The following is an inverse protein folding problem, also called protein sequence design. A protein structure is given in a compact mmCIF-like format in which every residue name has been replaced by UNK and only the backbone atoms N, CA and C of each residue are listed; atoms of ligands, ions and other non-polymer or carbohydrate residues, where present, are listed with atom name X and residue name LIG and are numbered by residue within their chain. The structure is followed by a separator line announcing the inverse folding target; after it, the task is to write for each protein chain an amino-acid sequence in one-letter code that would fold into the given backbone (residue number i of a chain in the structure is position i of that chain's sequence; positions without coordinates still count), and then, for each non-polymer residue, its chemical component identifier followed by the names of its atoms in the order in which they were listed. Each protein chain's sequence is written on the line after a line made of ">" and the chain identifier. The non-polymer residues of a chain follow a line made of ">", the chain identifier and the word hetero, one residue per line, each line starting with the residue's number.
data_IF_764336156830
#
_entry.id   IF_764336156830
#
_cell.length_a   1.000
_cell.length_b   1.000
_cell.length_c   1.000
_cell.angle_alpha   90.00
_cell.angle_beta   90.00
_cell.angle_gamma   90.00
#
_symmetry.space_group_name_H-M   'P 1'
#
loop_
_entity.id
_entity.type
_entity.pdbx_description
1 polymer ?
#
# COMPACT_ATOMS: atom_id res chain seq x y z
N UNK A 1 -11.66 18.15 0.36
CA UNK A 1 -10.10 17.95 -0.20
C UNK A 1 -9.74 18.56 1.23
N UNK A 2 -9.45 19.68 1.31
CA UNK A 2 -8.98 19.80 3.01
C UNK A 2 -9.24 19.46 4.31
N UNK A 3 -10.17 18.85 4.10
CA UNK A 3 -10.77 17.89 5.48
C UNK A 3 -10.16 16.39 5.41
N UNK A 4 -10.48 15.97 4.01
CA UNK A 4 -9.35 14.99 4.04
C UNK A 4 -8.09 14.87 3.94
N UNK A 5 -7.06 15.79 3.78
CA UNK A 5 -5.69 16.20 4.31
C UNK A 5 -5.90 16.16 5.60
N UNK A 6 -6.40 16.99 6.37
CA UNK A 6 -6.26 17.39 8.01
C UNK A 6 -6.04 15.96 8.71
N UNK A 7 -7.70 15.07 8.42
CA UNK A 7 -8.01 13.62 8.69
C UNK A 7 -6.62 13.00 8.79
N UNK A 8 -6.03 12.60 7.22
CA UNK A 8 -4.90 12.02 6.86
C UNK A 8 -3.23 12.16 7.56
N UNK A 9 -3.13 14.05 7.75
CA UNK A 9 -1.93 14.05 8.79
C UNK A 9 -1.86 13.49 10.42
N UNK A 10 -3.32 13.83 10.63
CA UNK A 10 -3.62 13.39 12.13
C UNK A 10 -3.62 11.54 12.61
N UNK A 11 -3.83 10.75 11.42
CA UNK A 11 -3.81 9.82 11.78
C UNK A 11 -2.72 8.71 11.57
N UNK A 12 -3.02 8.42 13.16
CA UNK A 12 -1.74 7.64 13.46
C UNK A 12 -1.25 6.34 13.07
N UNK A 13 -1.97 5.99 12.18
CA UNK A 13 -1.96 4.62 11.24
C UNK A 13 -1.00 4.96 10.15
N UNK A 14 -1.00 6.28 9.47
CA UNK A 14 -0.36 6.66 8.69
C UNK A 14 0.79 7.45 9.11
N UNK A 15 1.20 8.12 10.25
CA UNK A 15 1.82 8.77 10.65
C UNK A 15 3.14 7.26 11.15
N UNK A 16 2.53 6.32 11.86
CA UNK A 16 2.92 5.41 12.38
C UNK A 16 4.16 3.97 10.92
N UNK A 17 3.38 4.16 9.61
CA UNK A 17 3.78 3.87 8.38
C UNK A 17 4.86 4.64 8.17
N UNK A 18 4.37 5.73 8.06
CA UNK A 18 5.61 6.82 7.96
C UNK A 18 6.92 6.84 8.14
N UNK A 19 7.04 7.10 9.50
CA UNK A 19 7.93 6.65 10.15
C UNK A 19 8.89 5.23 10.22
N UNK A 20 8.45 4.51 9.40
CA UNK A 20 9.24 2.91 8.91
C UNK A 20 10.15 3.18 7.99
N UNK A 21 11.05 2.06 7.55
CA UNK A 21 11.43 1.73 6.37
C UNK A 21 10.71 1.36 5.23
N UNK A 22 9.35 0.81 5.64
CA UNK A 22 8.89 0.23 4.62
C UNK A 22 8.74 1.34 3.66
N UNK A 23 8.06 0.55 1.87
CA UNK A 23 7.78 1.37 1.25
C UNK A 23 6.40 1.90 1.06
N UNK A 24 5.37 1.97 1.73
CA UNK A 24 4.08 2.25 1.82
C UNK A 24 4.00 4.03 1.71
N UNK A 25 4.78 4.82 2.53
CA UNK A 25 4.84 6.43 2.40
C UNK A 25 5.54 6.88 0.97
N UNK A 26 6.41 5.86 0.36
CA UNK A 26 7.25 5.98 -1.08
C UNK A 26 6.16 6.08 -1.85
N UNK A 27 5.46 5.19 -2.00
CA UNK A 27 4.60 4.41 -2.82
C UNK A 27 3.33 5.40 -2.77
N UNK A 28 2.74 5.83 -1.39
CA UNK A 28 1.67 6.41 -1.67
C UNK A 28 2.09 8.23 -2.19
N UNK A 29 3.44 8.46 -2.24
CA UNK A 29 3.88 9.64 -2.78
C UNK A 29 4.01 9.40 -4.01
N UNK A 30 4.17 8.35 -4.93
CA UNK A 30 4.32 7.90 -6.13
C UNK A 30 2.80 8.07 -6.56
N UNK A 31 2.15 7.43 -6.24
CA UNK A 31 0.17 7.09 -6.22
C UNK A 31 -0.06 8.71 -6.45
N UNK A 32 0.63 9.81 -5.14
CA UNK A 32 0.05 10.80 -5.79
C UNK A 32 0.46 11.71 -6.88
N UNK A 33 1.69 11.44 -7.17
CA UNK A 33 2.23 11.91 -8.48
C UNK A 33 1.65 11.50 -9.60
N UNK A 34 1.46 10.56 -9.88
CA UNK A 34 1.12 9.25 -11.26
C UNK A 34 -0.59 9.97 -10.93
N UNK A 35 -1.27 10.08 -10.01
CA UNK A 35 -2.79 10.60 -9.96
C UNK A 35 -3.02 12.46 -10.43
N UNK A 36 -1.92 13.24 -10.18
CA UNK A 36 -1.88 14.51 -10.63
C UNK A 36 -1.44 14.43 -12.10
N UNK A 37 -0.80 13.81 -12.47
CA UNK A 37 -0.25 13.22 -14.33
C UNK A 37 -1.35 12.63 -14.75
N UNK A 38 -1.94 11.64 -14.00
CA UNK A 38 -3.53 11.43 -14.58
C UNK A 38 -4.49 11.91 -14.98
N UNK A 39 -4.44 13.08 -14.06
CA UNK A 39 -5.78 14.60 -14.21
C UNK A 39 -5.26 14.99 -15.43
N UNK A 40 -3.89 15.41 -15.33
CA UNK A 40 -3.76 16.26 -17.02
C UNK A 40 -3.80 15.59 -17.81
N UNK A 41 -3.88 14.07 -17.94
CA UNK A 41 -4.21 12.80 -18.74
C UNK A 41 -5.09 12.98 -19.45
N UNK A 42 -6.41 13.08 -18.53
CA UNK A 42 -7.35 13.06 -18.69
C UNK A 42 -8.22 13.92 -19.28
N UNK A 43 -7.84 15.05 -18.57
CA UNK A 43 -8.26 17.06 -19.00
C UNK A 43 -7.94 17.15 -20.37
N UNK A 44 -6.79 16.87 -21.00
CA UNK A 44 -5.83 17.34 -22.01
C UNK A 44 -6.88 16.60 -23.68
N UNK A 45 -7.60 17.62 -23.57
CA UNK A 45 -8.85 17.63 -24.72
C UNK A 45 -7.90 16.84 -25.71
N UNK A 46 -9.39 16.08 -26.34
CA UNK A 46 -8.61 15.34 -27.68
C UNK A 46 -7.24 16.04 -28.12
N UNK A 47 -6.04 15.78 -28.08
CA UNK A 47 -4.99 15.26 -28.76
C UNK A 47 -4.92 15.81 -30.06
N UNK A 48 -4.81 17.19 -30.87
CA UNK A 48 -5.01 17.08 -32.25
C UNK A 48 -4.05 16.15 -33.24
N UNK A 49 -3.02 15.68 -32.61
CA UNK A 49 -2.27 15.36 -32.91
C UNK A 49 -2.23 14.07 -32.77
N UNK A 50 -2.11 12.91 -32.94
CA UNK A 50 -1.72 11.64 -32.63
C UNK A 50 -0.68 11.06 -31.59
N UNK A 51 0.52 11.79 -31.71
CA UNK A 51 1.79 11.85 -31.53
C UNK A 51 1.51 11.96 -30.28
N UNK A 52 1.04 13.27 -29.48
CA UNK A 52 0.58 13.72 -28.36
C UNK A 52 -0.11 12.95 -27.46
N UNK A 53 -1.23 11.88 -28.14
CA UNK A 53 -1.97 11.23 -27.06
C UNK A 53 -0.64 9.65 -27.58
N UNK A 54 -0.10 9.88 -27.96
CA UNK A 54 0.86 8.38 -27.40
C UNK A 54 1.70 8.95 -26.56
N UNK A 55 2.62 10.48 -26.67
CA UNK A 55 3.21 10.03 -25.87
C UNK A 55 2.79 10.40 -24.50
N UNK A 56 1.88 11.15 -24.09
CA UNK A 56 1.15 11.00 -22.57
C UNK A 56 0.91 9.56 -22.24
N UNK A 57 0.23 8.59 -23.20
CA UNK A 57 -0.20 7.68 -22.84
C UNK A 57 0.87 7.07 -22.32
N UNK A 58 2.09 6.58 -23.15
CA UNK A 58 3.41 6.28 -22.80
C UNK A 58 3.89 6.91 -21.69
N UNK A 59 3.70 7.84 -21.28
CA UNK A 59 4.24 8.77 -19.66
C UNK A 59 3.55 8.05 -18.84
N UNK A 60 1.78 7.79 -19.43
CA UNK A 60 1.16 7.33 -17.83
C UNK A 60 1.82 5.95 -17.74
N UNK A 61 1.96 5.20 -18.82
CA UNK A 61 2.61 3.67 -18.55
C UNK A 61 3.84 3.59 -18.25
N UNK A 62 4.73 4.37 -18.27
CA UNK A 62 6.45 4.56 -17.65
C UNK A 62 5.77 4.74 -15.97
N UNK A 63 4.58 5.82 -15.63
CA UNK A 63 4.44 6.29 -14.27
C UNK A 63 3.87 4.81 -14.04
N UNK A 64 3.09 4.01 -14.45
CA UNK A 64 2.57 2.67 -14.10
C UNK A 64 3.56 1.57 -13.77
N UNK A 65 4.47 1.48 -14.60
CA UNK A 65 6.02 1.11 -14.76
C UNK A 65 6.79 0.99 -13.63
N UNK A 66 7.00 2.81 -12.71
CA UNK A 66 7.76 3.10 -11.65
C UNK A 66 6.62 2.95 -10.84
N UNK A 67 5.23 2.61 -10.99
CA UNK A 67 4.78 2.26 -9.32
C UNK A 67 4.78 0.61 -9.06
N UNK A 68 4.63 0.09 -10.37
CA UNK A 68 4.76 -1.59 -10.69
C UNK A 68 6.11 -2.04 -9.84
N UNK A 69 7.33 -1.45 -10.20
CA UNK A 69 8.48 -1.71 -9.78
C UNK A 69 8.59 -1.44 -8.01
N UNK A 70 8.58 -0.10 -7.93
CA UNK A 70 8.23 -0.29 -6.38
C UNK A 70 7.39 -1.21 -5.48
N UNK A 71 6.11 -1.22 -6.05
CA UNK A 71 5.11 -2.84 -5.53
C UNK A 71 4.49 -3.54 -6.48
N UNK A 72 4.82 -4.54 -6.28
CA UNK A 72 3.59 -5.54 -7.26
C UNK A 72 2.68 -5.27 -7.24
N UNK A 73 2.05 -5.35 -6.61
CA UNK A 73 0.14 -4.76 -6.35
C UNK A 73 -0.29 -3.84 -7.02
N UNK A 74 0.96 -2.86 -7.59
CA UNK A 74 1.02 -1.63 -7.88
C UNK A 74 0.77 -1.48 -9.51
N UNK A 75 0.54 -3.08 -10.34
CA UNK A 75 -0.20 -3.30 -11.48
C UNK A 75 -1.21 -3.02 -11.17
N UNK A 76 -2.05 -3.03 -9.91
CA UNK A 76 -3.52 -2.45 -9.82
C UNK A 76 -3.42 -0.89 -10.88
N UNK A 77 -2.78 -0.21 -11.04
CA UNK A 77 -2.80 1.18 -11.53
C UNK A 77 -2.59 1.09 -13.23
N UNK A 78 -2.72 0.38 -13.31
CA UNK A 78 -2.42 -0.24 -15.05
C UNK A 78 -4.18 -0.61 -15.09
N UNK A 79 -4.39 -1.31 -14.96
CA UNK A 79 -5.54 -2.20 -14.98
C UNK A 79 -6.81 -1.15 -14.40
N UNK A 80 -6.49 -0.31 -13.83
CA UNK A 80 -7.15 0.77 -13.07
C UNK A 80 -7.63 1.25 -14.27
N UNK A 81 -6.55 2.20 -14.50
CA UNK A 81 -6.42 3.02 -16.06
C UNK A 81 -7.14 2.57 -17.18
N UNK A 82 -6.75 1.20 -17.40
CA UNK A 82 -7.80 0.17 -18.44
C UNK A 82 -8.71 -0.07 -18.56
N UNK A 83 -9.49 -0.22 -17.25
CA UNK A 83 -10.71 -0.43 -16.94
C UNK A 83 -11.57 0.81 -16.93
N UNK A 84 -11.14 2.31 -16.74
CA UNK A 84 -11.60 3.53 -16.93
C UNK A 84 -11.88 3.78 -17.98
N UNK A 85 -10.84 3.61 -18.89
CA UNK A 85 -10.83 4.27 -20.16
C UNK A 85 -11.65 3.13 -21.23
N UNK A 86 -11.87 2.13 -20.54
CA UNK A 86 -13.20 0.93 -21.07
C UNK A 86 -14.16 1.63 -20.74
N UNK A 87 -14.67 1.64 -19.13
CA UNK A 87 -15.65 2.49 -18.71
C UNK A 87 -16.40 3.91 -19.49
N UNK A 88 -15.36 4.26 -20.32
CA UNK A 88 -15.69 5.69 -20.70
C UNK A 88 -16.10 5.37 -22.17
N UNK A 89 -15.81 4.11 -22.62
CA UNK A 89 -15.85 3.81 -24.62
C UNK A 89 -14.55 4.16 -24.81
N UNK A 90 -13.21 4.62 -24.56
CA UNK A 90 -12.39 4.96 -25.28
C UNK A 90 -11.21 4.22 -25.50
N UNK A 91 -11.59 2.90 -26.61
CA UNK A 91 -10.88 2.11 -26.76
C UNK A 91 -8.99 2.08 -27.35
N UNK A 92 -9.19 3.22 -27.47
CA UNK A 92 -8.19 3.88 -28.45
C UNK A 92 -7.13 3.84 -27.19
N UNK A 93 -7.44 5.00 -26.06
CA UNK A 93 -6.46 4.76 -25.08
C UNK A 93 -6.00 3.94 -24.41
N UNK A 94 -7.28 3.37 -23.97
CA UNK A 94 -7.07 1.44 -23.35
C UNK A 94 -6.26 1.03 -23.76
N UNK A 95 -5.85 0.71 -25.51
CA UNK A 95 -5.04 0.06 -26.42
C UNK A 95 -3.52 0.61 -26.05
N UNK A 96 -3.69 1.86 -26.25
CA UNK A 96 -2.19 2.56 -26.03
C UNK A 96 -1.33 2.45 -24.71
N UNK A 97 -2.39 2.63 -23.75
CA UNK A 97 -1.95 2.20 -22.33
C UNK A 97 -1.69 1.04 -22.08
N UNK A 98 -2.33 -0.28 -22.57
CA UNK A 98 -1.91 -1.62 -22.21
C UNK A 98 -0.44 -1.92 -22.83
N UNK A 99 -0.27 -1.12 -24.42
CA UNK A 99 0.83 -1.70 -25.41
C UNK A 99 1.80 -1.18 -24.81
N UNK A 100 1.87 0.02 -24.67
CA UNK A 100 2.59 1.12 -23.34
C UNK A 100 3.37 0.50 -22.46
N UNK A 101 2.35 -0.16 -21.54
CA UNK A 101 3.13 -0.44 -20.58
C UNK A 101 3.79 -1.75 -20.31
N UNK A 102 3.12 -3.02 -21.88
CA UNK A 102 3.84 -4.14 -21.76
C UNK A 102 5.26 -3.73 -22.64
N UNK A 103 5.05 -2.45 -23.50
CA UNK A 103 6.76 -2.47 -23.71
C UNK A 103 7.35 -1.89 -22.76
N UNK A 104 7.34 -0.26 -21.78
CA UNK A 104 7.83 -0.20 -21.02
C UNK A 104 8.44 -1.35 -19.81
N UNK A 105 7.31 -2.37 -19.56
CA UNK A 105 7.90 -3.84 -19.14
C UNK A 105 9.08 -4.37 -19.72
N UNK A 106 8.76 -4.81 -20.97
CA UNK A 106 10.05 -5.64 -21.19
C UNK A 106 11.18 -4.77 -21.99
N UNK A 107 11.28 -3.67 -21.84
CA UNK A 107 12.09 -2.57 -21.97
C UNK A 107 12.94 -2.72 -20.68
N UNK A 108 11.99 -2.18 -19.53
CA UNK A 108 12.83 -2.63 -18.04
C UNK A 108 13.67 -4.14 -18.05
N UNK A 109 12.61 -5.57 -18.39
CA UNK A 109 13.35 -6.70 -18.20
C UNK A 109 14.31 -6.81 -19.37
N UNK A 110 14.52 -5.86 -20.01
CA UNK A 110 15.85 -6.01 -21.01
C UNK A 110 17.33 -5.20 -20.65
N UNK A 111 16.68 -4.15 -20.01
CA UNK A 111 17.84 -3.24 -19.79
C UNK A 111 18.22 -4.30 -18.55
N UNK A 112 17.02 -4.82 -17.50
CA UNK A 112 18.29 -5.51 -16.32
C UNK A 112 18.63 -6.68 -16.46
N UNK A 113 18.15 -7.43 -17.55
CA UNK A 113 19.25 -8.41 -17.79
C UNK A 113 20.63 -8.16 -18.62
N UNK A 114 20.66 -7.46 -19.29
CA UNK A 114 21.68 -6.76 -19.88
C UNK A 114 22.92 -6.19 -18.30
N UNK A 115 22.09 -5.00 -17.41
CA UNK A 115 23.02 -4.88 -16.54
C UNK A 115 23.47 -5.83 -15.35
N UNK A 116 22.53 -6.60 -15.08
CA UNK A 116 22.29 -7.77 -13.97
C UNK A 116 23.00 -9.02 -14.34
N UNK A 117 22.97 -9.40 -15.24
CA UNK A 117 23.03 -10.81 -15.85
C UNK A 117 22.59 -12.16 -14.85
N UNK A 118 21.11 -11.45 -14.27
CA UNK A 118 20.18 -12.11 -13.10
C UNK A 118 18.71 -12.71 -13.79
N UNK A 119 18.81 -14.26 -13.90
CA UNK A 119 17.70 -14.74 -14.75
C UNK A 119 16.24 -14.67 -13.27
N UNK A 120 16.60 -13.79 -12.16
CA UNK A 120 14.94 -14.61 -11.44
C UNK A 120 14.33 -12.90 -11.95
N UNK A 121 12.81 -13.19 -12.24
CA UNK A 121 11.85 -12.65 -12.42
C UNK A 121 11.66 -12.64 -11.28
N UNK A 122 10.88 -11.41 -10.99
CA UNK A 122 10.51 -10.73 -9.70
C UNK A 122 9.29 -11.06 -9.58
N UNK A 123 8.34 -11.31 -10.74
CA UNK A 123 7.15 -11.77 -10.63
C UNK A 123 6.75 -12.98 -10.78
N UNK A 124 7.82 -14.22 -10.81
CA UNK A 124 7.55 -14.98 -11.01
C UNK A 124 8.21 -15.80 -9.63
N UNK A 125 8.56 -15.34 -8.78
CA UNK A 125 8.81 -15.71 -7.72
C UNK A 125 7.78 -15.12 -6.63
N UNK A 126 6.77 -13.94 -7.02
CA UNK A 126 5.80 -13.41 -6.19
C UNK A 126 4.72 -14.47 -6.43
N UNK A 127 4.23 -14.22 -7.89
CA UNK A 127 3.27 -15.07 -8.87
C UNK A 127 3.41 -15.98 -8.09
N UNK A 128 3.81 -17.01 -8.10
CA UNK A 128 3.95 -18.36 -7.76
C UNK A 128 3.95 -18.76 -5.77
N UNK A 129 4.36 -17.30 -5.51
CA UNK A 129 3.46 -17.44 -3.69
C UNK A 129 1.99 -17.20 -3.85
N UNK A 130 1.54 -16.46 -4.76
CA UNK A 130 -0.15 -16.14 -4.38
C UNK A 130 -0.69 -17.29 -5.11
N UNK A 131 -0.41 -18.09 -5.61
CA UNK A 131 -0.91 -19.19 -6.52
C UNK A 131 -1.22 -20.59 -5.17
N UNK A 132 0.28 -20.51 -4.31
CA UNK A 132 0.00 -21.72 -4.01
C UNK A 132 -0.84 -21.64 -2.17
N UNK A 133 -1.23 -22.09 -1.96
CA UNK A 133 -1.96 -22.70 -0.62
C UNK A 133 -1.59 -22.27 0.56
N UNK A 134 -0.49 -22.18 0.85
CA UNK A 134 0.40 -21.68 1.75
C UNK A 134 1.66 -21.24 1.48
N UNK A 135 2.24 -19.57 1.58
CA UNK A 135 3.34 -18.96 1.46
C UNK A 135 4.71 -19.92 1.79
N UNK A 136 5.04 -20.56 2.88
CA UNK A 136 5.60 -21.05 3.38
C UNK A 136 5.83 -22.59 3.19
N UNK A 137 4.93 -23.12 2.71
CA UNK A 137 4.42 -24.48 2.64
C UNK A 137 4.18 -25.27 0.96
N UNK A 138 5.24 -25.21 0.35
CA UNK A 138 5.01 -25.95 -1.29
C UNK A 138 4.11 -26.89 -1.57
N UNK A 139 4.32 -27.98 -0.25
CA UNK A 139 3.56 -29.57 -0.20
C UNK A 139 2.37 -29.14 -0.50
N UNK A 140 1.71 -28.12 0.36
CA UNK A 140 0.31 -28.33 0.26
C UNK A 140 -0.29 -27.81 -0.99
N UNK A 141 0.58 -27.38 -2.32
CA UNK A 141 0.29 -27.45 -3.75
C UNK A 141 -0.45 -25.42 -3.61
N UNK A 142 -1.16 -26.43 -4.52
CA UNK A 142 -1.73 -24.95 -5.32
C UNK A 142 -3.12 -24.55 -5.22
N UNK A 143 -3.67 -23.09 -4.72
CA UNK A 143 -4.81 -22.64 -4.64
C UNK A 143 -6.02 -23.23 -5.29
N UNK A 144 -7.34 -23.30 -4.76
CA UNK A 144 -8.39 -23.85 -5.92
C UNK A 144 -9.25 -22.29 -6.21
N UNK A 145 -9.89 -22.27 -7.51
CA UNK A 145 -11.04 -20.92 -7.53
C UNK A 145 -12.08 -20.26 -6.67
N UNK A 146 -12.11 -21.89 -5.78
CA UNK A 146 -12.76 -21.58 -4.24
C UNK A 146 -12.19 -20.67 -3.55
N UNK A 147 -11.00 -21.35 -3.25
CA UNK A 147 -10.23 -20.89 -1.81
C UNK A 147 -9.40 -19.29 -2.71
N UNK A 148 -9.55 -18.96 -3.65
CA UNK A 148 -9.34 -17.51 -4.26
C UNK A 148 -10.70 -16.67 -3.55
N UNK A 149 -11.74 -17.23 -3.96
CA UNK A 149 -12.91 -16.84 -3.50
C UNK A 149 -13.13 -16.66 -2.04
N UNK A 150 -12.42 -17.84 -1.45
CA UNK A 150 -12.65 -17.81 0.07
C UNK A 150 -11.43 -16.42 0.72
N UNK A 151 -10.39 -16.29 0.13
CA UNK A 151 -9.72 -14.89 0.70
C UNK A 151 -10.38 -13.60 0.14
N UNK A 152 -10.84 -13.48 -1.13
CA UNK A 152 -11.30 -12.69 -0.66
C UNK A 152 -13.04 -12.15 0.07
N UNK A 153 -13.64 -13.11 0.54
CA UNK A 153 -14.53 -12.99 1.76
C UNK A 153 -13.73 -12.67 2.65
N UNK A 154 -12.92 -13.38 3.28
CA UNK A 154 -11.95 -13.44 4.64
C UNK A 154 -11.39 -12.33 4.57
N UNK A 155 -10.21 -12.01 3.68
CA UNK A 155 -9.69 -10.38 3.65
C UNK A 155 -11.02 -9.40 3.84
N UNK A 156 -12.11 -9.36 2.62
CA UNK A 156 -12.78 -8.27 2.86
C UNK A 156 -13.56 -8.31 4.36
N UNK A 157 -13.96 -9.32 4.95
CA UNK A 157 -14.20 -9.15 6.76
C UNK A 157 -13.44 -8.65 7.22
N UNK A 158 -12.02 -8.96 7.31
CA UNK A 158 -10.96 -7.95 8.00
C UNK A 158 -10.61 -6.97 7.42
N UNK A 159 -10.53 -5.89 6.49
CA UNK A 159 -9.81 -4.94 5.86
C UNK A 159 -11.30 -4.11 6.03
N UNK A 160 -12.16 -4.54 5.90
CA UNK A 160 -13.33 -3.26 5.38
C UNK A 160 -13.90 -3.19 6.74
N UNK A 161 -14.53 -4.15 7.69
CA UNK A 161 -14.83 -4.28 8.83
C UNK A 161 -14.43 -3.98 10.21
N UNK A 162 -12.78 -4.48 10.29
CA UNK A 162 -11.99 -4.23 10.92
C UNK A 162 -10.83 -3.04 11.11
N UNK A 163 -9.58 -3.31 10.09
CA UNK A 163 -8.95 -2.37 9.36
C UNK A 163 -9.93 -1.07 9.17
N UNK A 164 -10.00 -0.64 7.99
CA UNK A 164 -10.73 0.08 7.65
C UNK A 164 -12.09 1.08 8.58
N UNK A 165 -12.24 0.97 9.75
CA UNK A 165 -12.97 1.27 10.81
C UNK A 165 -12.34 1.89 11.64
N UNK A 166 -10.97 0.57 12.15
CA UNK A 166 -10.32 1.38 13.61
C UNK A 166 -9.25 2.51 12.56
N UNK A 167 -8.80 2.19 11.52
CA UNK A 167 -7.78 3.77 10.58
C UNK A 167 -8.59 4.68 10.82
N UNK A 168 -10.47 4.90 10.22
CA UNK A 168 -11.08 5.41 10.84
C UNK A 168 -11.44 6.19 12.29
N UNK A 169 -11.09 5.50 13.19
CA UNK A 169 -11.07 5.80 14.48
C UNK A 169 -12.40 5.30 15.29
N UNK A 170 -13.19 4.46 14.12
CA UNK A 170 -14.36 4.29 14.94
C UNK A 170 -14.58 3.21 15.65
N UNK A 171 -13.66 1.82 15.09
CA UNK A 171 -13.08 0.96 16.23
C UNK A 171 -11.79 1.05 16.93
N UNK A 172 -11.90 0.20 18.42
CA UNK A 172 -11.28 0.02 18.77
C UNK A 172 -10.31 -1.81 18.87
N UNK A 173 -9.25 -2.00 19.22
CA UNK A 173 -8.79 -3.10 19.14
C UNK A 173 -9.19 -4.28 19.15
N UNK A 174 -9.59 -5.84 18.96
CA UNK A 174 -10.10 -6.58 19.60
C UNK A 174 -11.32 -7.13 19.29
N UNK A 175 -12.14 -5.72 18.50
CA UNK A 175 -13.80 -6.22 18.30
C UNK A 175 -13.40 -7.27 16.80
N UNK A 176 -15.01 -7.56 17.04
CA UNK A 176 -15.01 -8.76 15.88
C UNK A 176 -15.89 -8.13 14.89
N UNK A 177 -15.36 -8.66 13.64
CA UNK A 177 -15.23 -8.72 12.57
C UNK A 177 -17.14 -8.29 12.46
N UNK A 178 -17.52 -7.70 11.22
CA UNK A 178 -19.42 -7.29 10.96
C UNK A 178 -19.27 -7.35 9.34
N UNK A 179 -20.32 -8.39 9.47
CA UNK A 179 -20.51 -9.01 7.43
C UNK A 179 -21.52 -7.14 6.97
N UNK A 180 -22.11 -7.10 8.00
CA UNK A 180 -23.23 -5.84 8.20
C UNK A 180 -22.23 -4.55 7.02
N UNK A 181 -21.25 -4.70 8.28
CA UNK A 181 -20.09 -3.10 7.82
C UNK A 181 -19.46 -3.08 6.44
N UNK A 182 -18.60 -4.75 6.35
CA UNK A 182 -18.48 -4.99 5.20
C UNK A 182 -19.09 -4.69 4.01
N UNK A 183 -20.31 -5.17 3.98
CA UNK A 183 -21.36 -4.85 2.93
C UNK A 183 -21.95 -3.33 2.80
N UNK A 184 -21.90 -2.39 3.66
CA UNK A 184 -22.07 -0.82 3.66
C UNK A 184 -20.86 -0.45 2.97
N UNK A 185 -19.26 -0.48 3.28
CA UNK A 185 -18.47 -0.40 2.29
C UNK A 185 -18.39 -0.95 1.07
N UNK A 186 -18.92 -1.80 0.72
CA UNK A 186 -18.91 -2.30 -0.76
C UNK A 186 -20.09 -1.19 -1.53
N UNK A 187 -21.27 -1.48 -0.62
CA UNK A 187 -22.52 -0.36 -1.08
C UNK A 187 -21.66 1.27 -1.31
N UNK A 188 -21.12 1.74 -0.55
CA UNK A 188 -20.46 2.91 -0.31
C UNK A 188 -20.11 2.89 -1.77
N UNK A 189 -18.78 2.19 -2.49
CA UNK A 189 -17.91 1.93 -2.88
C UNK A 189 -18.74 1.89 -4.76
N UNK A 190 -20.13 0.95 -4.44
CA UNK A 190 -20.75 1.35 -5.73
C UNK A 190 -21.72 2.61 -5.79
N UNK A 191 -22.25 2.63 -5.15
CA UNK A 191 -22.71 4.40 -4.65
C UNK A 191 -21.90 5.23 -4.91
N UNK A 192 -20.34 5.40 -4.96
CA UNK A 192 -19.44 6.38 -5.44
C UNK A 192 -19.24 6.08 -6.89
N UNK A 193 -19.00 5.36 -7.58
CA UNK A 193 -19.09 4.66 -8.34
C UNK A 193 -19.91 5.33 -9.50
N UNK A 194 -21.35 5.17 -9.51
CA UNK A 194 -22.68 5.77 -9.70
C UNK A 194 -22.94 7.18 -10.03
N UNK A 195 -22.16 7.65 -8.78
CA UNK A 195 -22.28 9.17 -8.61
C UNK A 195 -21.15 9.78 -9.51
N UNK A 196 -20.15 9.38 -9.35
CA UNK A 196 -18.87 9.99 -9.90
C UNK A 196 -19.05 10.25 -11.58
N UNK A 197 -19.69 8.50 -11.86
CA UNK A 197 -19.32 8.04 -13.56
C UNK A 197 -19.31 9.45 -14.28
N UNK A 198 -20.29 10.05 -14.09
CA UNK A 198 -20.30 11.63 -15.27
C UNK A 198 -20.44 12.77 -14.46
N UNK A 199 -19.91 12.95 -13.22
CA UNK A 199 -19.85 14.15 -12.78
C UNK A 199 -18.32 14.56 -12.42
N UNK A 200 -17.45 13.30 -12.03
CA UNK A 200 -15.77 13.97 -11.96
C UNK A 200 -14.97 12.81 -12.30
N UNK A 201 -14.73 12.79 -13.42
CA UNK A 201 -13.98 11.57 -14.25
C UNK A 201 -12.73 11.30 -13.10
N UNK A 202 -11.69 12.01 -12.26
CA UNK A 202 -10.77 11.80 -11.40
C UNK A 202 -11.38 11.08 -10.17
N UNK A 203 -12.42 11.35 -10.19
CA UNK A 203 -13.01 10.76 -8.22
C UNK A 203 -13.90 9.56 -8.84
N UNK A 204 -14.02 9.28 -10.12
CA UNK A 204 -14.63 8.02 -10.99
C UNK A 204 -13.46 6.87 -11.09
N UNK A 205 -12.08 7.86 -11.15
CA UNK A 205 -10.94 7.13 -11.61
C UNK A 205 -10.73 6.79 -10.32
N UNK A 206 -10.75 7.53 -9.32
CA UNK A 206 -10.10 6.81 -7.99
C UNK A 206 -11.26 5.69 -7.34
N UNK A 207 -11.97 5.73 -7.70
CA UNK A 207 -13.27 4.48 -7.68
C UNK A 207 -13.07 3.18 -8.56
N UNK A 208 -12.65 3.30 -9.41
CA UNK A 208 -11.81 2.30 -10.12
C UNK A 208 -11.10 2.01 -9.63
N UNK A 209 -9.59 2.71 -9.35
CA UNK A 209 -8.37 2.03 -8.84
C UNK A 209 -8.75 1.72 -7.55
N UNK A 210 -9.44 2.14 -6.39
CA UNK A 210 -9.71 1.53 -5.13
C UNK A 210 -10.32 0.65 -5.25
N UNK A 211 -11.32 0.21 -5.80
CA UNK A 211 -12.26 -0.81 -6.32
C UNK A 211 -11.47 -2.06 -6.59
N UNK A 212 -10.74 -2.07 -7.59
CA UNK A 212 -10.05 -3.33 -8.08
C UNK A 212 -8.96 -3.33 -7.46
N UNK A 213 -8.09 -2.14 -6.88
CA UNK A 213 -6.67 -2.26 -6.08
C UNK A 213 -7.52 -3.32 -4.77
N UNK A 214 -8.53 -3.15 -3.96
CA UNK A 214 -9.20 -4.00 -2.85
C UNK A 214 -9.11 -5.57 -3.64
N UNK A 215 -9.98 -5.28 -4.17
CA UNK A 215 -10.54 -6.74 -4.85
C UNK A 215 -9.06 -7.60 -5.26
N UNK A 216 -8.22 -6.72 -5.86
CA UNK A 216 -6.84 -7.87 -6.16
C UNK A 216 -6.21 -8.08 -5.04
N UNK A 217 -5.72 -6.81 -4.06
CA UNK A 217 -5.16 -7.14 -2.71
C UNK A 217 -5.98 -8.21 -2.19
N UNK A 218 -6.94 -8.67 -1.85
CA UNK A 218 -7.97 -8.69 -1.05
C UNK A 218 -8.22 -10.64 -1.84
N UNK A 219 -7.93 -10.92 -2.71
CA UNK A 219 -8.01 -12.08 -3.41
C UNK A 219 -6.43 -12.63 -3.36
N UNK A 220 -5.12 -11.51 -3.68
CA UNK A 220 -3.77 -11.95 -4.14
C UNK A 220 -3.30 -12.48 -2.31
N UNK A 221 -3.48 -11.59 -1.10
CA UNK A 221 -3.09 -11.76 -0.29
C UNK A 221 -3.57 -12.99 1.31
N UNK A 222 -2.91 -14.11 1.22
CA UNK A 222 -3.63 -15.04 2.58
C UNK A 222 -3.76 -14.37 3.71
N UNK A 223 -5.11 -15.07 3.95
CA UNK A 223 -5.93 -14.67 5.17
C UNK A 223 -5.05 -14.51 6.42
N UNK A 224 -3.95 -14.86 6.60
CA UNK A 224 -3.27 -14.63 8.17
C UNK A 224 -2.34 -13.87 7.73
N UNK A 225 -1.93 -13.09 6.97
CA UNK A 225 -1.40 -11.95 6.71
C UNK A 225 -2.07 -10.67 7.11
N UNK A 226 -2.93 -10.65 7.94
CA UNK A 226 -3.48 -9.94 8.47
C UNK A 226 -2.91 -8.35 9.22
N UNK A 227 -2.41 -7.58 8.25
CA UNK A 227 -1.79 -6.80 8.64
C UNK A 227 -2.80 -5.56 7.87
N UNK A 228 -2.64 -4.20 8.76
CA UNK A 228 -3.19 -2.62 8.17
C UNK A 228 -2.28 -2.06 7.07
N UNK A 229 -1.13 -2.78 6.86
CA UNK A 229 -0.58 -2.36 5.81
C UNK A 229 -1.17 -2.23 4.05
N UNK A 230 -1.38 -3.34 3.94
CA UNK A 230 -1.79 -3.52 2.56
C UNK A 230 -3.64 -3.03 2.41
N UNK A 231 -4.23 -2.26 3.26
CA UNK A 231 -5.25 -1.03 3.45
C UNK A 231 -4.65 0.26 3.43
N UNK A 232 -4.36 0.43 3.74
CA UNK A 232 -3.32 2.15 3.92
C UNK A 232 -3.09 2.44 2.51
N UNK A 233 -2.33 1.67 1.79
CA UNK A 233 -2.42 2.12 0.38
C UNK A 233 -3.14 2.37 -0.49
N UNK A 234 -4.82 2.23 0.24
CA UNK A 234 -5.82 2.68 -0.24
C UNK A 234 -6.53 3.33 0.48
N UNK A 235 -6.16 3.71 2.17
CA UNK A 235 -6.89 5.01 3.12
C UNK A 235 -7.20 5.99 2.47
N UNK A 236 -6.43 7.07 1.72
CA UNK A 236 -6.23 8.45 1.16
C UNK A 236 -7.21 8.57 0.14
N UNK A 237 -7.56 7.56 -0.51
CA UNK A 237 -8.89 7.46 -1.50
C UNK A 237 -10.22 7.09 -0.68
N UNK A 238 -10.31 6.09 0.36
CA UNK A 238 -11.33 5.81 1.05
C UNK A 238 -11.82 7.28 1.94
N UNK A 239 -10.36 7.84 2.52
CA UNK A 239 -10.84 9.29 2.52
C UNK A 239 -11.63 10.25 2.27
N UNK A 240 -10.79 10.53 1.02
CA UNK A 240 -11.16 11.15 -0.11
C UNK A 240 -12.52 11.25 -0.50
N UNK A 241 -13.18 9.91 -1.11
CA UNK A 241 -14.14 9.65 -1.49
C UNK A 241 -15.55 9.91 -0.57
N UNK A 242 -14.60 9.19 0.77
CA UNK A 242 -16.12 9.49 1.99
C UNK A 242 -16.59 10.81 1.92
N UNK A 243 -15.33 11.79 2.73
CA UNK A 243 -15.72 13.28 3.18
C UNK A 243 -16.15 14.10 1.64
N UNK A 244 -15.81 13.74 0.38
CA UNK A 244 -16.44 14.57 -0.62
C UNK A 244 -17.86 14.07 -0.76
N UNK A 245 -18.50 13.16 -0.80
CA UNK A 245 -19.97 12.33 -0.53
C UNK A 245 -20.38 13.17 0.55
N UNK A 246 -20.07 12.86 1.51
CA UNK A 246 -20.71 13.24 3.16
C UNK A 246 -20.95 14.71 2.34
N UNK A 247 -19.98 15.85 1.90
CA UNK A 247 -19.82 17.29 1.55
C UNK A 247 -20.87 17.03 0.58
N UNK A 248 -20.87 16.67 -0.59
CA UNK A 248 -21.86 16.72 -1.23
C UNK A 248 -23.50 16.76 -0.94
N UNK A 249 -23.63 15.36 -0.28
CA UNK A 249 -25.19 15.01 0.39
C UNK A 249 -25.77 15.47 1.19
N UNK A 250 -24.86 16.08 2.22
CA UNK A 250 -24.88 16.75 3.92
C UNK A 250 -24.64 17.95 3.94
N UNK A 251 -23.71 18.56 3.21
CA UNK A 251 -23.20 19.84 3.39
C UNK A 251 -24.12 20.69 2.10
N UNK A 252 -23.45 20.66 1.07
CA UNK A 252 -23.91 21.44 -0.43
C UNK A 252 -25.11 21.56 -0.72
N UNK A 253 -25.41 23.03 -0.61
CA UNK A 253 -26.95 22.83 -0.86
C UNK A 253 -28.10 22.58 -0.20
N UNK A 254 -27.71 22.26 1.09
CA UNK A 254 -28.95 21.68 1.68
C UNK A 254 -29.62 22.36 2.49
N UNK A 255 -30.21 21.81 3.35
CA UNK A 255 -30.91 22.17 5.03
C UNK A 255 -30.34 22.13 5.87
N UNK A 256 -30.00 23.65 7.08
CA UNK A 256 -29.60 23.32 8.31
C UNK A 256 -29.33 22.49 8.99
N UNK A 257 -29.99 21.50 9.19
CA UNK A 257 -30.31 20.18 9.97
C UNK A 257 -29.26 19.35 9.15
N UNK A 258 -29.41 19.08 8.01
CA UNK A 258 -28.06 18.33 7.46
C UNK A 258 -26.65 18.69 7.49
N UNK A 259 -26.93 20.29 7.31
CA UNK A 259 -25.25 21.03 7.64
C UNK A 259 -25.27 20.68 8.92
N UNK A 260 -26.01 20.61 9.84
CA UNK A 260 -25.60 20.54 11.39
C UNK A 260 -25.02 18.83 11.60
N UNK A 261 -25.74 17.93 11.15
CA UNK A 261 -25.27 16.44 11.25
C UNK A 261 -24.18 16.12 10.15
N UNK A 262 -23.81 16.82 8.83
CA UNK A 262 -22.40 16.62 8.38
C UNK A 262 -21.24 17.71 9.35
N UNK A 263 -21.29 18.48 10.17
CA UNK A 263 -20.43 19.36 11.56
C UNK A 263 -20.39 18.09 12.37
N UNK A 264 -21.50 17.60 12.45
CA UNK A 264 -21.43 16.20 13.95
C UNK A 264 -20.45 15.48 13.50
N UNK A 265 -20.92 14.94 12.15
CA UNK A 265 -20.37 13.37 11.77
C UNK A 265 -19.03 14.05 11.27
N UNK A 266 -18.39 15.14 11.09
CA UNK A 266 -17.30 15.40 10.78
C UNK A 266 -16.09 15.84 12.49
N UNK A 267 -17.09 15.91 13.23
CA UNK A 267 -16.61 16.25 14.52
C UNK A 267 -16.31 15.01 15.38
N UNK A 268 -16.96 13.82 15.06
CA UNK A 268 -16.91 12.69 15.36
C UNK A 268 -16.15 11.54 14.95
N UNK A 269 -16.01 11.85 13.85
CA UNK A 269 -14.58 11.30 12.90
C UNK A 269 -13.13 11.93 13.38
N UNK A 270 -13.18 12.73 13.17
CA UNK A 270 -11.44 14.07 13.57
C UNK A 270 -11.14 13.44 14.57
N UNK A 271 -12.38 13.88 16.07
CA UNK A 271 -12.48 13.82 17.28
C UNK A 271 -11.78 12.37 17.79
N UNK A 272 -12.41 11.61 17.12
CA UNK A 272 -12.31 9.86 17.66
C UNK A 272 -10.80 9.75 16.72
N UNK A 273 -10.51 10.08 15.79
CA UNK A 273 -8.91 9.91 15.09
C UNK A 273 -8.10 10.26 15.97
N UNK A 274 -8.49 11.83 16.57
CA UNK A 274 -7.39 12.78 17.29
C UNK A 274 -7.44 11.82 18.89
N UNK A 275 -8.49 11.43 19.18
CA UNK A 275 -8.44 10.27 20.34
C UNK A 275 -7.54 9.37 20.43
N UNK A 276 -7.75 8.73 19.52
CA UNK A 276 -7.20 7.26 18.90
C UNK A 276 -5.13 7.48 19.38
N UNK A 277 -5.22 8.60 17.99
CA UNK A 277 -3.61 9.37 18.31
C UNK A 277 -3.41 9.51 19.55
N UNK A 278 -3.92 10.61 20.44
CA UNK A 278 -3.50 10.98 21.28
C UNK A 278 -3.22 10.19 22.50
N UNK A 279 -3.79 8.58 21.79
CA UNK A 279 -3.59 7.48 23.22
C UNK A 279 -2.57 6.76 22.58
N UNK A 280 -2.07 6.54 21.23
CA UNK A 280 -0.70 6.32 20.50
C UNK A 280 0.42 7.20 20.97
N UNK A 281 0.71 8.19 20.77
CA UNK A 281 1.71 9.42 21.61
C UNK A 281 1.61 9.11 22.96
N UNK A 282 0.68 9.05 23.60
CA UNK A 282 0.67 8.65 25.49
C UNK A 282 1.65 7.51 25.76
N UNK A 283 1.61 6.65 24.94
CA UNK A 283 2.15 5.59 24.90
C UNK A 283 3.51 4.98 24.88
N UNK A 284 3.38 5.59 23.83
CA UNK A 284 5.22 5.76 23.07
C UNK A 284 5.92 6.97 23.38
N UNK A 285 5.40 8.04 24.58
CA UNK A 285 6.49 9.23 24.73
C UNK A 285 7.17 8.69 26.15
N UNK A 286 6.93 7.76 26.88
CA UNK A 286 7.67 7.09 27.66
C UNK A 286 9.21 6.39 26.55
N UNK A 287 8.65 5.59 25.98
CA UNK A 287 9.38 4.76 25.50
C UNK A 287 10.56 5.68 24.39
N UNK A 288 10.08 6.91 24.15
CA UNK A 288 10.39 7.83 22.88
C UNK A 288 11.41 8.42 24.51
N UNK A 289 11.27 8.78 25.77
CA UNK A 289 12.27 9.36 26.41
C UNK A 289 13.49 8.43 26.80
N UNK A 290 13.09 6.98 27.34
CA UNK A 290 14.08 6.16 27.44
C UNK A 290 15.08 5.93 26.17
N UNK A 291 14.37 6.27 25.25
CA UNK A 291 15.67 5.97 23.88
C UNK A 291 16.03 7.09 23.65
N UNK A 292 16.03 8.25 23.94
CA UNK A 292 16.68 9.68 24.08
C UNK A 292 17.70 9.57 25.21
N UNK A 293 17.57 8.67 26.19
CA UNK A 293 18.07 8.56 27.60
C UNK A 293 19.57 7.74 26.76
N UNK A 294 19.74 7.04 25.76
CA UNK A 294 20.55 6.13 25.44
C UNK A 294 19.72 4.51 25.42
N UNK A 295 18.87 4.48 26.37
CA UNK A 295 18.41 3.20 26.30
C UNK A 295 17.82 2.78 25.22
N UNK A 296 18.20 2.72 23.84
CA UNK A 296 17.76 2.34 22.75
C UNK A 296 17.18 0.68 22.56
N UNK A 297 17.28 -0.13 23.56
CA UNK A 297 16.30 -1.21 23.54
C UNK A 297 14.83 -1.39 24.12
N UNK A 298 14.63 0.11 24.66
CA UNK A 298 13.53 0.08 25.88
C UNK A 298 12.22 0.18 24.72
N UNK A 299 11.16 -0.51 25.14
CA UNK A 299 9.85 -0.84 24.42
C UNK A 299 9.75 -1.84 23.06
N UNK A 300 11.13 -2.46 22.79
CA UNK A 300 11.32 -3.13 22.17
C UNK A 300 10.55 -4.92 22.66
N UNK A 301 10.16 -5.80 22.10
CA UNK A 301 9.72 -6.50 22.43
C UNK A 301 10.64 -7.95 22.50
N UNK A 302 10.84 -8.56 23.48
CA UNK A 302 12.06 -10.01 23.99
C UNK A 302 13.07 -10.14 23.01
N UNK A 303 12.06 -10.95 21.72
CA UNK A 303 12.51 -11.06 20.42
C UNK A 303 13.25 -10.20 19.85
N UNK A 304 13.12 -9.10 19.57
CA UNK A 304 13.84 -7.99 19.11
C UNK A 304 14.99 -7.59 20.07
N UNK A 305 15.08 -8.11 21.22
CA UNK A 305 16.08 -7.39 22.39
C UNK A 305 17.55 -8.45 22.23
N UNK A 306 16.59 -9.87 22.35
CA UNK A 306 17.50 -11.03 21.84
C UNK A 306 18.28 -10.76 20.75
N UNK A 307 17.21 -10.48 19.51
CA UNK A 307 17.85 -10.33 17.88
C UNK A 307 19.39 -9.66 17.98
N UNK A 308 18.90 -8.35 18.56
CA UNK A 308 20.04 -7.19 18.72
C UNK A 308 21.10 -7.48 19.06
N UNK A 309 20.81 -7.99 20.65
CA UNK A 309 21.88 -8.63 21.61
C UNK A 309 23.05 -9.51 21.06
N UNK A 310 22.36 -10.38 20.23
CA UNK A 310 22.80 -11.50 19.37
C UNK A 310 23.38 -11.05 18.85
N UNK A 311 23.25 -9.63 17.65
CA UNK A 311 24.11 -9.25 16.24
C UNK A 311 25.21 -8.36 17.28
N UNK A 312 24.67 -7.73 18.44
CA UNK A 312 25.65 -6.95 18.76
C UNK A 312 27.37 -7.82 19.76
N UNK A 313 27.02 -8.43 20.23
CA UNK A 313 27.57 -9.89 20.30
C UNK A 313 28.59 -10.21 19.09
N UNK A 314 27.97 -10.84 18.05
CA UNK A 314 28.25 -11.31 17.00
C UNK A 314 29.40 -10.30 16.12
N UNK A 315 28.83 -8.84 16.56
CA UNK A 315 29.84 -8.01 15.93
C UNK A 315 30.92 -7.45 16.67
N UNK A 316 31.38 -7.96 17.68
CA UNK A 316 31.99 -7.96 19.14
C UNK A 316 33.23 -9.19 18.56
N UNK A 317 32.89 -10.33 18.38
CA UNK A 317 33.87 -11.54 18.12
C UNK A 317 34.11 -11.85 17.01
N UNK A 318 33.46 -11.09 15.83
CA UNK A 318 34.39 -11.38 14.60
C UNK A 318 35.56 -10.76 14.85
N UNK A 319 37.02 -11.50 14.01
CA UNK A 319 38.23 -10.89 13.85
C UNK A 319 38.34 -9.51 13.20
N UNK A 320 36.91 -9.22 12.01
CA UNK A 320 37.08 -8.46 11.29
C UNK A 320 35.79 -7.20 10.85
N UNK A 321 35.82 -6.98 13.27
CA UNK A 321 34.54 -6.65 13.01
C UNK A 321 33.80 -5.36 12.83
N UNK A 322 34.54 -5.05 11.83
CA UNK A 322 33.39 -3.49 11.12
C UNK A 322 33.59 -3.78 9.76
N UNK A 323 33.33 -4.59 9.03
CA UNK A 323 33.46 -4.91 7.49
C UNK A 323 32.27 -5.79 6.99
N UNK A 324 32.26 -7.26 7.49
CA UNK A 324 31.03 -8.13 6.97
C UNK A 324 30.74 -8.75 8.81
N UNK A 325 29.30 -8.21 9.16
CA UNK A 325 28.21 -9.26 9.68
C UNK A 325 26.93 -8.75 9.29
N UNK A 326 26.17 -9.77 7.76
CA UNK A 326 24.95 -9.42 7.57
C UNK A 326 24.40 -10.54 8.73
N UNK A 327 23.70 -9.40 9.60
CA UNK A 327 22.61 -9.51 10.64
C UNK A 327 21.47 -8.85 9.38
N UNK A 328 20.73 -9.93 8.96
CA UNK A 328 19.68 -9.94 8.24
C UNK A 328 18.42 -10.66 8.52
N UNK A 329 17.34 -9.91 9.27
CA UNK A 329 16.23 -10.15 9.91
C UNK A 329 15.22 -10.03 8.94
N UNK A 330 14.43 -10.74 8.70
CA UNK A 330 13.57 -11.01 7.60
C UNK A 330 12.00 -10.23 7.97
N UNK A 331 11.87 -9.65 8.72
CA UNK A 331 11.23 -8.72 10.11
C UNK A 331 11.77 -7.71 10.08
N UNK A 332 10.67 -6.54 9.54
CA UNK A 332 10.82 -5.43 8.91
C UNK A 332 11.42 -4.56 10.63
N UNK A 333 12.71 -4.20 10.25
CA UNK A 333 13.56 -3.15 11.38
C UNK A 333 12.60 -1.35 11.21
N UNK A 334 12.67 -1.15 12.55
CA UNK A 334 12.41 -0.26 12.37
C UNK A 334 13.69 0.71 11.94
N UNK A 335 13.59 2.04 11.67
CA UNK A 335 14.41 3.16 11.11
C UNK A 335 15.53 3.64 12.38
N UNK A 336 15.00 2.58 13.68
CA UNK A 336 16.29 2.87 14.98
C UNK A 336 16.47 1.29 14.60
N UNK A 337 16.20 0.59 14.60
CA UNK A 337 17.27 -0.44 14.17
C UNK A 337 18.27 -0.73 13.15
N UNK A 338 17.96 -0.02 12.07
CA UNK A 338 18.67 0.11 10.94
C UNK A 338 19.62 1.17 11.86
N UNK A 339 19.61 2.33 12.41
CA UNK A 339 20.53 2.88 13.19
C UNK A 339 21.51 2.12 14.10
N UNK A 340 21.11 0.81 15.09
CA UNK A 340 21.24 0.37 16.00
C UNK A 340 22.54 -0.56 15.23
N UNK A 341 21.53 -1.40 13.77
CA UNK A 341 22.82 -2.04 12.70
C UNK A 341 23.57 -1.05 11.96
N UNK A 342 23.63 0.17 12.26
CA UNK A 342 24.26 0.50 10.93
C UNK A 342 25.91 0.69 10.95
N UNK A 343 26.31 0.23 12.30
CA UNK A 343 27.72 -0.23 12.40
C UNK A 343 28.35 -1.54 11.44
N UNK A 344 27.10 -1.80 10.69
CA UNK A 344 27.26 -3.05 9.85
C UNK A 344 26.00 -3.61 9.08
N UNK A 345 25.88 -2.67 8.25
CA UNK A 345 24.79 -2.83 6.64
C UNK A 345 25.92 -2.58 5.21
N UNK A 346 25.88 -3.60 5.10
CA UNK A 346 27.05 -3.95 3.83
C UNK A 346 25.87 -4.96 3.14
N UNK A 347 25.19 -4.55 1.83
CA UNK A 347 24.17 -5.76 1.75
C UNK A 347 25.30 -6.79 0.79
N UNK A 348 25.15 -8.21 1.26
CA UNK A 348 25.68 -9.26 0.77
C UNK A 348 25.38 -9.32 -0.89
N UNK A 349 25.88 -8.76 -1.70
CA UNK A 349 25.70 -9.26 -3.15
C UNK A 349 27.30 -9.68 -3.06
N UNK A 350 27.11 -11.30 -3.01
CA UNK A 350 28.44 -11.90 -3.16
C UNK A 350 27.99 -13.44 -3.14
N UNK A 351 27.17 -14.34 -3.77
CA UNK A 351 27.35 -15.54 -3.40
C UNK A 351 28.98 -16.46 -3.85
N UNK A 352 29.34 -16.70 -3.34
CA UNK A 352 30.54 -17.40 -3.12
C UNK A 352 30.13 -18.98 -3.91
N UNK A 353 30.53 -19.85 -4.81
CA UNK A 353 30.16 -21.10 -5.00
C UNK A 353 30.58 -22.00 -3.79
N UNK A 354 29.86 -22.35 -3.54
CA UNK A 354 30.64 -23.70 -2.66
C UNK A 354 31.18 -25.03 -3.26
N UNK A 355 32.64 -24.91 -3.84
CA UNK A 355 33.46 -26.21 -4.12
C UNK A 355 33.27 -27.13 -3.28
N UNK A 356 32.51 -27.83 -3.89
CA UNK A 356 32.37 -29.62 -3.39
C UNK A 356 33.82 -30.16 -3.31
N UNK A 357 34.65 -30.64 -2.32
CA UNK A 357 35.58 -31.51 -2.55
C UNK A 357 35.41 -32.46 -0.90
N UNK A 358 34.87 -33.25 -1.50
CA UNK A 358 35.07 -34.98 -0.83
C UNK A 358 36.11 -35.86 -1.03
N UNK A 359 37.37 -35.71 -0.26
CA UNK A 359 37.88 -36.96 -0.09
C UNK A 359 37.21 -38.26 0.14
#
# INVERSE_FOLDING_TARGET
>A
MAISIFFLSINAYLNYYSSQTYSEAFFLLLQSVFLLSFEKYITAENPSTIARNLTLSIAISAMGLVLFVTRNIAAIAILAVVAFHVSQLDWRRSALVSLGFTFCVILYGLIRSLIWQREGNQLQSQGSVILQKHPYDASQGQESVSGFIQRLIDNSLQYFSDHLIRVFGLKGEGMSNSTLITLLVYAFLVFAGFYYFKKNKLLFFIVIYTAIGCVLSFTALHSFWNQERHLIIFLPFFALLFFDLSYQFLFKDKSFLLRTLFVLLMVLVIGTTLYRTGQRVSKNLPVLAQNLKGNLLYGLQPEWVNYIRLCQVAAEETPDGRKRLPCASRRSPSSTLARMCSMAFTPCLKAHPRSSTNS
#
